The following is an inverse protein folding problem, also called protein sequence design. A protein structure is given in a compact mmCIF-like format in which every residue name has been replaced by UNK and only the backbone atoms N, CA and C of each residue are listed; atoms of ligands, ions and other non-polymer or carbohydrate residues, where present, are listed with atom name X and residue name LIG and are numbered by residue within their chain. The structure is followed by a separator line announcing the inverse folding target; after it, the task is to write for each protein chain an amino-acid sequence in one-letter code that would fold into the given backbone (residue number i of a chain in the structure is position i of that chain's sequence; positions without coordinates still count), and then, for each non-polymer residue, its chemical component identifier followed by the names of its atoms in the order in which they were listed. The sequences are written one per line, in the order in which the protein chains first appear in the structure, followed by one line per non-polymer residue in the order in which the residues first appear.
data_IF_444884772241
#
_entry.id   IF_444884772241
#
_cell.length_a   1.000
_cell.length_b   1.000
_cell.length_c   1.000
_cell.angle_alpha   90.00
_cell.angle_beta   90.00
_cell.angle_gamma   90.00
#
_symmetry.space_group_name_H-M   'P 1'
#
loop_
_entity.id
_entity.type
_entity.pdbx_description
1 polymer ?
#
# COMPACT_ATOMS: atom_id res chain seq x y z
N UNK A 1 -29.98 10.04 -11.79
CA UNK A 1 -29.16 8.43 -11.19
C UNK A 1 -28.49 8.46 -9.74
N UNK A 2 -28.85 8.75 -8.87
CA UNK A 2 -28.17 8.68 -7.55
C UNK A 2 -27.22 8.02 -7.32
N UNK A 3 -26.37 8.19 -7.10
CA UNK A 3 -25.45 7.07 -6.67
C UNK A 3 -24.73 7.44 -5.16
N UNK A 4 -25.40 6.51 -4.44
CA UNK A 4 -24.92 6.91 -3.08
C UNK A 4 -23.38 5.29 -2.83
N UNK A 5 -22.22 6.40 -2.49
CA UNK A 5 -21.18 6.21 -2.18
C UNK A 5 -20.59 5.74 -0.78
N UNK A 6 -21.57 4.08 -0.24
CA UNK A 6 -21.13 4.13 1.17
C UNK A 6 -19.59 4.14 1.08
N UNK A 7 -18.77 4.56 2.14
CA UNK A 7 -17.68 4.37 2.16
C UNK A 7 -17.55 4.16 4.21
N UNK A 8 -17.97 3.38 4.56
CA UNK A 8 -17.95 3.24 6.13
C UNK A 8 -16.69 1.89 6.24
N UNK A 9 -15.49 2.30 6.44
CA UNK A 9 -14.45 1.53 6.74
C UNK A 9 -13.87 2.65 7.61
N UNK A 10 -13.51 2.75 9.17
CA UNK A 10 -12.71 3.11 9.95
C UNK A 10 -11.35 2.48 9.72
N UNK A 11 -10.68 3.05 8.73
CA UNK A 11 -9.67 2.15 8.55
C UNK A 11 -8.16 2.94 9.11
N UNK A 12 -8.12 1.84 10.26
CA UNK A 12 -6.42 2.57 10.80
C UNK A 12 -5.31 2.01 10.00
N UNK A 13 -4.28 2.55 9.76
CA UNK A 13 -3.40 2.36 8.56
C UNK A 13 -2.67 3.68 8.11
N UNK A 14 -1.58 2.92 6.76
CA UNK A 14 -1.25 4.09 6.26
C UNK A 14 -1.20 3.60 4.74
N UNK A 15 -1.90 4.38 3.77
CA UNK A 15 -1.69 4.03 2.21
C UNK A 15 -0.95 4.19 1.25
N UNK A 16 0.28 3.63 0.77
CA UNK A 16 1.01 4.36 -0.38
C UNK A 16 0.61 4.37 -1.32
N UNK A 17 0.64 5.36 -2.35
CA UNK A 17 -0.04 5.09 -3.64
C UNK A 17 1.68 5.53 -4.12
N UNK A 18 2.50 4.49 -5.27
CA UNK A 18 3.66 4.52 -5.90
C UNK A 18 3.30 4.23 -7.32
N UNK A 19 3.66 5.65 -7.74
CA UNK A 19 3.44 5.50 -9.39
C UNK A 19 5.22 5.44 -10.31
N UNK A 20 5.40 4.26 -11.13
CA UNK A 20 6.23 4.01 -12.08
C UNK A 20 5.71 4.85 -13.31
N UNK A 21 6.48 5.97 -13.87
CA UNK A 21 6.68 6.94 -14.91
C UNK A 21 7.61 6.60 -15.74
N UNK A 22 8.36 5.34 -15.42
CA UNK A 22 9.28 5.05 -16.54
C UNK A 22 8.96 4.17 -17.60
N UNK A 23 9.69 3.98 -18.72
CA UNK A 23 8.54 3.31 -19.82
C UNK A 23 9.98 1.95 -19.92
N UNK A 24 11.13 1.62 -19.24
CA UNK A 24 11.83 1.35 -19.07
C UNK A 24 12.31 0.23 -18.02
N UNK A 25 12.33 0.77 -16.83
CA UNK A 25 12.30 0.44 -15.37
C UNK A 25 11.70 0.01 -14.77
N UNK A 26 11.81 -1.17 -14.01
CA UNK A 26 11.40 -1.83 -13.01
C UNK A 26 11.82 -1.53 -11.80
N UNK A 27 11.01 -0.47 -10.88
CA UNK A 27 11.32 -0.25 -9.31
C UNK A 27 11.26 -1.19 -8.15
N UNK A 28 12.40 -2.18 -7.76
CA UNK A 28 12.20 -2.75 -6.59
C UNK A 28 12.27 -2.15 -5.42
N UNK A 29 11.47 -1.92 -4.46
CA UNK A 29 11.32 -1.71 -3.18
C UNK A 29 11.27 -1.94 -2.22
N UNK A 30 12.33 -2.16 -1.28
CA UNK A 30 12.13 -3.06 0.10
C UNK A 30 11.56 -2.20 1.44
N UNK A 31 10.92 -2.44 1.61
CA UNK A 31 9.80 -2.11 3.21
C UNK A 31 10.84 -2.23 4.00
N UNK A 32 11.93 -1.19 4.28
CA UNK A 32 12.53 -1.30 5.66
C UNK A 32 11.89 -0.36 6.72
N UNK A 33 12.00 -1.42 8.11
CA UNK A 33 11.79 -0.67 9.55
C UNK A 33 12.99 0.50 9.58
N UNK A 34 12.02 1.32 9.55
CA UNK A 34 13.06 3.03 9.94
C UNK A 34 13.52 3.02 11.50
N UNK A 35 13.38 1.92 12.14
CA UNK A 35 13.92 1.97 13.52
C UNK A 35 15.74 1.53 12.93
N UNK A 36 16.02 0.95 11.57
CA UNK A 36 17.34 0.62 11.27
C UNK A 36 18.00 1.77 10.43
N UNK A 37 17.41 3.18 10.11
CA UNK A 37 17.46 3.92 9.30
C UNK A 37 18.97 4.75 10.10
N UNK A 38 19.91 4.69 10.25
CA UNK A 38 21.18 5.54 10.40
C UNK A 38 20.87 7.60 10.59
N UNK A 39 19.87 8.54 10.88
CA UNK A 39 19.55 9.70 10.32
C UNK A 39 20.49 10.26 11.14
N UNK A 40 21.44 10.44 10.50
CA UNK A 40 22.33 11.98 11.52
C UNK A 40 21.62 13.15 11.80
N UNK A 41 20.59 12.43 13.29
CA UNK A 41 19.75 13.50 14.01
C UNK A 41 20.61 13.30 15.31
N UNK A 42 20.17 14.68 16.35
CA UNK A 42 20.73 14.87 17.53
C UNK A 42 20.35 13.31 18.58
N UNK A 43 20.93 13.05 19.55
CA UNK A 43 20.97 11.73 20.07
C UNK A 43 19.50 11.89 20.87
N UNK A 44 18.83 12.54 21.41
CA UNK A 44 17.83 13.36 22.16
C UNK A 44 16.41 12.44 21.30
N UNK A 45 16.05 13.52 19.83
CA UNK A 45 15.51 13.52 19.03
C UNK A 45 15.07 11.82 18.19
N UNK A 46 16.45 11.35 18.40
CA UNK A 46 16.47 10.14 17.99
C UNK A 46 15.99 8.84 18.53
N UNK A 47 16.03 9.28 20.20
CA UNK A 47 15.26 8.31 20.97
C UNK A 47 13.70 8.52 20.90
N UNK A 48 13.13 9.96 21.12
CA UNK A 48 11.90 10.02 20.97
C UNK A 48 11.31 9.58 19.65
N UNK A 49 11.72 9.90 18.50
CA UNK A 49 11.68 9.35 17.60
C UNK A 49 11.27 7.80 16.89
N UNK A 50 12.70 7.32 17.57
CA UNK A 50 12.37 5.83 17.63
C UNK A 50 11.79 5.29 18.29
N UNK A 51 11.19 6.12 19.79
CA UNK A 51 10.06 5.70 20.62
C UNK A 51 8.74 5.36 19.46
N UNK A 52 8.44 6.17 19.35
CA UNK A 52 7.24 6.70 18.02
C UNK A 52 6.86 5.64 17.27
N UNK A 53 8.10 5.12 16.82
CA UNK A 53 8.30 4.11 15.36
C UNK A 53 8.15 3.02 15.79
N UNK A 54 8.60 2.60 17.24
CA UNK A 54 8.46 1.58 17.56
C UNK A 54 6.95 0.90 18.24
N UNK A 55 6.33 2.05 18.53
CA UNK A 55 4.83 2.11 19.06
C UNK A 55 4.06 2.01 17.58
N UNK A 56 4.59 2.72 16.36
CA UNK A 56 4.48 2.57 15.14
C UNK A 56 4.09 1.15 14.54
N UNK A 57 4.76 0.42 15.29
CA UNK A 57 5.37 -0.42 14.65
C UNK A 57 5.41 -1.68 15.57
N UNK A 58 4.70 -1.29 16.35
CA UNK A 58 4.76 -2.31 17.97
C UNK A 58 4.46 -4.32 17.73
N UNK A 59 4.06 -4.32 16.39
CA UNK A 59 3.65 -5.73 16.01
C UNK A 59 4.51 -6.61 15.08
N UNK A 60 5.59 -5.80 14.35
CA UNK A 60 6.51 -6.44 14.06
C UNK A 60 8.11 -6.73 14.87
N UNK A 61 7.73 -6.96 16.26
CA UNK A 61 8.85 -6.99 17.30
C UNK A 61 8.44 -7.87 18.30
N UNK A 62 6.80 -8.32 18.35
CA UNK A 62 6.39 -9.41 19.02
C UNK A 62 6.02 -10.42 18.55
N UNK A 63 6.16 -12.03 18.58
CA UNK A 63 5.70 -13.26 18.44
C UNK A 63 4.03 -12.74 17.29
N UNK A 64 3.92 -12.23 16.15
CA UNK A 64 3.02 -12.11 15.69
C UNK A 64 2.23 -13.48 14.78
N UNK A 65 1.14 -13.91 14.89
CA UNK A 65 0.58 -14.44 14.19
C UNK A 65 1.25 -13.80 12.31
N UNK A 66 1.28 -14.69 11.33
CA UNK A 66 1.65 -14.24 9.93
C UNK A 66 0.55 -13.48 9.58
N UNK A 67 -0.71 -13.31 9.54
CA UNK A 67 -1.53 -11.99 9.38
C UNK A 67 -1.09 -10.91 9.75
N UNK A 68 -0.88 -10.21 11.13
CA UNK A 68 -0.01 -9.43 11.72
C UNK A 68 0.85 -8.59 10.57
N UNK A 69 1.64 -9.21 9.73
CA UNK A 69 2.91 -9.30 9.09
C UNK A 69 2.39 -8.82 7.47
N UNK A 70 0.88 -8.46 6.93
CA UNK A 70 0.66 -8.42 5.57
C UNK A 70 0.63 -7.45 5.60
N UNK A 71 0.58 -6.56 4.31
CA UNK A 71 0.22 -5.74 3.54
C UNK A 71 -1.22 -5.89 1.84
N UNK A 72 -1.64 -5.22 1.92
CA UNK A 72 -2.44 -5.69 1.10
C UNK A 72 -1.54 -4.30 -0.54
N UNK A 73 -2.18 -5.23 -1.67
CA UNK A 73 -1.45 -4.76 -2.75
C UNK A 73 -2.52 -3.98 -3.44
N UNK A 74 -2.87 -3.32 -4.42
CA UNK A 74 -3.88 -2.92 -5.18
C UNK A 74 -2.98 -2.60 -6.39
N UNK A 75 -2.83 -3.47 -7.74
CA UNK A 75 -1.42 -3.05 -8.42
C UNK A 75 -3.01 -2.60 -10.00
N UNK A 76 -2.74 -1.52 -10.40
CA UNK A 76 -3.24 -1.00 -11.62
C UNK A 76 -2.51 -1.13 -12.72
N UNK A 77 -2.70 -1.67 -13.77
CA UNK A 77 -2.81 -1.82 -14.90
C UNK A 77 -3.16 -1.40 -16.08
N UNK A 78 -2.98 -0.69 -17.19
CA UNK A 78 -3.82 -0.28 -18.07
C UNK A 78 -3.73 -2.24 -18.99
N UNK A 79 -5.04 -2.21 -19.24
CA UNK A 79 -5.51 -3.66 -20.21
C UNK A 79 -4.45 -3.35 -21.53
N UNK A 80 -3.96 -4.81 -21.52
CA UNK A 80 -3.07 -4.67 -22.82
C UNK A 80 -1.89 -4.07 -22.96
N UNK A 81 -1.28 -3.68 -21.93
CA UNK A 81 -0.45 -2.74 -21.65
C UNK A 81 -0.49 -1.25 -22.55
N UNK A 82 -1.26 -1.03 -23.15
CA UNK A 82 -1.73 0.60 -23.55
C UNK A 82 -2.45 1.29 -22.50
N UNK A 83 -1.62 2.55 -22.30
CA UNK A 83 -1.40 3.65 -21.75
C UNK A 83 -2.96 4.63 -21.98
N UNK A 84 -3.09 4.61 -23.44
CA UNK A 84 -4.74 4.92 -23.82
C UNK A 84 -5.81 3.81 -23.89
N UNK A 85 -5.76 2.85 -23.08
CA UNK A 85 -6.66 2.08 -22.62
C UNK A 85 -7.56 2.48 -21.38
N UNK A 86 -8.66 2.77 -21.97
CA UNK A 86 -10.11 2.88 -21.34
C UNK A 86 -10.16 2.02 -20.21
N UNK A 87 -9.96 0.64 -19.80
CA UNK A 87 -9.59 0.10 -19.13
C UNK A 87 -9.10 -0.34 -18.36
N UNK A 88 -8.80 -0.16 -16.54
CA UNK A 88 -7.54 -0.75 -15.97
C UNK A 88 -8.08 -1.75 -15.34
N UNK A 89 -7.01 -2.71 -15.20
CA UNK A 89 -6.86 -4.17 -14.21
C UNK A 89 -6.61 -3.70 -12.90
N UNK A 90 -7.10 -3.97 -12.26
CA UNK A 90 -6.93 -4.13 -11.06
C UNK A 90 -6.25 -5.81 -10.51
N UNK A 91 -5.07 -6.17 -10.18
CA UNK A 91 -4.08 -7.46 -10.30
C UNK A 91 -4.43 -8.07 -11.30
N UNK A 92 -4.44 -7.49 -12.58
CA UNK A 92 -4.70 -8.16 -13.15
C UNK A 92 -6.04 -8.74 -14.11
N UNK A 93 -7.29 -8.20 -13.28
CA UNK A 93 -8.56 -8.18 -13.29
C UNK A 93 -9.01 -7.04 -14.16
N UNK A 94 -10.15 -6.94 -15.03
CA UNK A 94 -10.73 -5.90 -15.54
C UNK A 94 -11.17 -5.51 -14.12
N UNK A 95 -11.59 -3.60 -14.36
CA UNK A 95 -12.41 -3.08 -13.69
C UNK A 95 -13.41 -2.33 -14.22
N UNK A 96 -14.83 -3.25 -13.99
CA UNK A 96 -15.78 -2.86 -14.58
C UNK A 96 -16.93 -2.78 -14.11
N UNK A 97 -17.87 -1.63 -14.03
CA UNK A 97 -18.66 -2.09 -13.08
C UNK A 97 -19.39 -3.19 -13.21
N UNK A 98 -20.35 -3.65 -12.58
CA UNK A 98 -21.25 -5.02 -12.23
C UNK A 98 -22.47 -4.82 -13.79
N UNK A 99 -23.07 -5.65 -13.91
CA UNK A 99 -24.18 -5.77 -14.51
C UNK A 99 -25.41 -5.11 -13.93
N UNK A 100 -25.14 -4.34 -12.86
CA UNK A 100 -26.84 -3.69 -12.35
C UNK A 100 -26.00 -2.21 -12.03
N UNK A 101 -24.60 -2.02 -12.77
CA UNK A 101 -23.70 -0.57 -12.63
C UNK A 101 -23.27 -0.29 -11.55
N UNK A 102 -22.82 -1.35 -9.81
CA UNK A 102 -22.26 -0.84 -9.05
C UNK A 102 -21.12 -0.92 -9.42
N UNK A 103 -20.09 -0.27 -8.41
CA UNK A 103 -18.81 -0.70 -8.38
C UNK A 103 -18.64 -1.48 -7.76
N UNK A 104 -17.38 -2.36 -8.80
CA UNK A 104 -16.69 -4.16 -8.38
C UNK A 104 -16.61 -3.60 -6.50
N UNK A 105 -16.08 -4.91 -6.72
CA UNK A 105 -15.37 -5.48 -5.30
C UNK A 105 -14.17 -5.10 -5.38
N UNK A 106 -13.12 -4.56 -5.07
CA UNK A 106 -11.36 -3.67 -4.79
C UNK A 106 -10.81 -5.35 -4.16
N UNK A 107 -10.84 -6.14 -4.60
CA UNK A 107 -9.93 -7.42 -3.87
C UNK A 107 -8.40 -7.04 -4.36
N UNK A 108 -7.49 -7.26 -2.95
CA UNK A 108 -6.32 -6.83 -2.67
C UNK A 108 -5.85 -8.49 -3.42
N UNK A 109 -4.39 -8.10 -3.32
CA UNK A 109 -3.43 -9.29 -3.24
C UNK A 109 -2.35 -8.65 -1.81
N UNK A 110 -2.60 -9.85 -0.83
CA UNK A 110 -2.39 -9.98 0.62
C UNK A 110 -1.18 -10.68 0.19
N UNK A 111 0.32 -9.77 0.67
CA UNK A 111 1.56 -10.01 0.68
C UNK A 111 2.09 -9.68 1.94
N UNK A 112 3.56 -10.57 2.35
CA UNK A 112 4.04 -10.81 3.28
C UNK A 112 5.04 -9.60 3.20
N UNK A 113 5.15 -8.64 4.22
CA UNK A 113 5.36 -7.30 4.24
C UNK A 113 7.49 -7.24 4.12
N UNK A 114 7.82 -8.72 4.82
CA UNK A 114 9.23 -8.56 3.97
C UNK A 114 9.45 -8.77 2.81
N UNK A 115 8.61 -9.07 1.89
CA UNK A 115 8.62 -9.28 0.05
C UNK A 115 8.89 -8.15 -0.18
N UNK A 116 9.72 -8.17 -1.38
CA UNK A 116 9.96 -6.80 -2.08
C UNK A 116 8.65 -6.35 -2.71
N UNK A 117 8.23 -5.01 -3.03
CA UNK A 117 7.58 -4.41 -3.81
C UNK A 117 7.97 -4.11 -5.65
N UNK A 118 7.47 -4.67 -6.26
CA UNK A 118 7.84 -4.59 -7.50
C UNK A 118 6.90 -3.77 -8.02
N UNK A 119 7.34 -2.40 -8.57
CA UNK A 119 6.35 -1.58 -9.57
C UNK A 119 7.16 -1.62 -10.81
N UNK A 120 6.30 -2.64 -11.80
CA UNK A 120 6.88 -2.72 -13.66
C UNK A 120 6.54 -1.22 -14.27
N UNK A 121 7.47 -0.88 -15.01
CA UNK A 121 7.13 0.03 -15.78
C UNK A 121 5.76 0.57 -16.46
N UNK A 122 5.15 1.85 -16.35
CA UNK A 122 4.60 2.52 -16.38
C UNK A 122 2.77 2.04 -15.92
N UNK A 123 3.16 1.47 -14.93
CA UNK A 123 2.04 0.92 -13.95
C UNK A 123 2.11 1.91 -12.43
N UNK A 124 0.55 1.49 -11.75
CA UNK A 124 0.86 2.04 -10.22
C UNK A 124 0.42 1.50 -9.45
N UNK A 125 0.37 1.48 -7.85
CA UNK A 125 0.35 0.40 -7.56
C UNK A 125 -0.28 1.58 -5.83
N UNK A 126 -1.08 0.83 -5.37
CA UNK A 126 -1.74 1.19 -3.53
C UNK A 126 -0.84 0.11 -3.05
N UNK A 127 -0.32 0.61 -1.83
CA UNK A 127 0.17 -0.19 -0.63
C UNK A 127 -0.29 0.71 0.37
N UNK A 128 -1.18 -1.15 0.88
CA UNK A 128 -2.13 -0.42 2.40
C UNK A 128 -1.15 -1.19 3.59
N UNK A 129 -0.43 -0.54 4.66
CA UNK A 129 -0.17 -1.44 5.94
C UNK A 129 -1.30 -1.09 6.65
N UNK A 130 -2.17 -1.77 6.85
CA UNK A 130 -2.96 -1.99 7.73
C UNK A 130 -2.59 -2.26 9.22
N UNK A 131 -3.32 -1.13 10.28
CA UNK A 131 -2.80 -1.28 11.37
C UNK A 131 -1.68 -0.06 11.64
N UNK A 132 -1.11 0.51 10.85
CA UNK A 132 -0.15 1.20 11.07
C UNK A 132 -0.47 2.38 11.93
N UNK A 133 0.01 2.76 13.09
CA UNK A 133 -0.11 3.75 13.79
C UNK A 133 0.58 5.04 13.38
N UNK A 134 -0.08 5.35 12.43
CA UNK A 134 0.36 6.92 11.77
C UNK A 134 -0.36 8.56 13.19
N UNK A 135 0.70 8.62 13.81
CA UNK A 135 0.23 9.54 15.09
C UNK A 135 -0.36 10.71 14.10
N UNK A 136 0.13 11.01 13.26
CA UNK A 136 -0.70 12.19 11.86
C UNK A 136 -2.45 11.71 11.30
N UNK A 137 -2.98 10.69 11.68
CA UNK A 137 -4.10 9.96 10.78
C UNK A 137 -4.81 9.95 11.86
N UNK A 138 -5.21 10.53 13.05
CA UNK A 138 -5.81 10.42 14.16
C UNK A 138 -7.06 11.57 13.63
#
# INVERSE_FOLDING_TARGET
MSGHIYALMLITGVTLLLINLSNQTEFKLKVHNILNLNLHTTKDQKRSFIHRIKSAFSWIGSKSTNNDLAREEYHLTPQGSDLRSKTMLLNGSPLQLTQTGDIPLMKPKVVDVNTPVSIPPLTMKFIRFPNFDASGCA
#
